data_IF_461624885217
#
_entry.id   IF_461624885217
#
_cell.length_a   1.000
_cell.length_b   1.000
_cell.length_c   1.000
_cell.angle_alpha   90.00
_cell.angle_beta   90.00
_cell.angle_gamma   90.00
#
_symmetry.space_group_name_H-M   'P 1'
#
loop_
_entity.id
_entity.type
_entity.pdbx_description
1 polymer ?
#
# COMPACT_ATOMS: atom_id res chain seq x y z
N UNK A 1 23.60 -47.65 -16.33
CA UNK A 1 22.93 -46.97 -17.70
C UNK A 1 21.74 -46.27 -17.94
N UNK A 2 20.78 -46.61 -16.98
CA UNK A 2 19.88 -46.03 -17.09
C UNK A 2 19.04 -45.25 -15.98
N UNK A 3 19.51 -44.21 -15.37
CA UNK A 3 19.15 -43.28 -14.64
C UNK A 3 18.93 -42.00 -14.87
N UNK A 4 19.43 -41.50 -15.97
CA UNK A 4 19.80 -40.15 -16.43
C UNK A 4 18.82 -39.65 -17.04
N UNK A 5 17.86 -40.13 -17.75
CA UNK A 5 17.14 -39.57 -18.43
C UNK A 5 15.02 -39.04 -17.88
N UNK A 6 15.05 -39.58 -16.27
CA UNK A 6 13.91 -39.25 -15.83
C UNK A 6 13.67 -37.76 -14.72
N UNK A 7 15.22 -37.29 -15.12
CA UNK A 7 15.27 -35.85 -14.65
C UNK A 7 14.85 -34.95 -14.99
N UNK A 8 15.40 -34.98 -16.39
CA UNK A 8 15.58 -33.57 -17.18
C UNK A 8 13.66 -33.65 -17.91
N UNK A 9 12.92 -34.48 -17.72
CA UNK A 9 11.27 -34.41 -17.79
C UNK A 9 10.50 -33.27 -17.10
N UNK A 10 10.97 -33.28 -15.72
CA UNK A 10 9.98 -32.92 -14.91
C UNK A 10 10.86 -31.43 -15.03
N UNK A 11 11.54 -30.57 -15.03
CA UNK A 11 11.41 -29.39 -15.12
C UNK A 11 11.46 -28.50 -16.59
N UNK A 12 11.12 -29.44 -17.41
CA UNK A 12 10.29 -28.51 -18.45
C UNK A 12 9.24 -28.60 -18.55
N UNK A 13 7.91 -29.21 -17.85
CA UNK A 13 6.81 -29.03 -17.59
C UNK A 13 6.71 -27.39 -16.66
N UNK A 14 7.41 -27.77 -15.57
CA UNK A 14 6.92 -26.27 -14.86
C UNK A 14 7.20 -25.63 -15.36
N UNK A 15 7.88 -25.06 -16.34
CA UNK A 15 8.37 -24.11 -16.85
C UNK A 15 7.11 -23.44 -18.09
N UNK A 16 7.09 -24.76 -18.79
CA UNK A 16 5.87 -24.81 -19.77
C UNK A 16 4.52 -23.88 -18.97
N UNK A 17 4.06 -25.00 -17.97
CA UNK A 17 3.05 -24.45 -16.92
C UNK A 17 3.12 -22.79 -16.87
N UNK A 18 4.06 -22.20 -16.05
CA UNK A 18 3.99 -21.27 -15.95
C UNK A 18 4.08 -20.31 -17.30
N UNK A 19 4.73 -20.54 -18.40
CA UNK A 19 4.63 -19.55 -19.40
C UNK A 19 3.41 -19.75 -19.91
N UNK A 20 2.36 -20.74 -20.38
CA UNK A 20 1.07 -21.44 -20.49
C UNK A 20 -0.30 -19.79 -19.58
N UNK A 21 0.00 -20.16 -18.37
CA UNK A 21 -0.69 -19.13 -17.38
C UNK A 21 -0.49 -17.53 -17.72
N UNK A 22 0.79 -17.25 -18.34
CA UNK A 22 1.04 -15.84 -18.22
C UNK A 22 0.90 -15.95 -19.74
N UNK A 23 0.83 -16.06 -20.86
CA UNK A 23 0.08 -16.33 -21.99
C UNK A 23 -1.24 -16.21 -21.73
N UNK A 24 -1.97 -16.69 -21.11
CA UNK A 24 -3.36 -16.57 -20.86
C UNK A 24 -3.90 -15.44 -20.28
N UNK A 25 -2.71 -15.02 -19.21
CA UNK A 25 -3.06 -13.34 -18.50
C UNK A 25 -3.25 -12.31 -19.46
N UNK A 26 -1.91 -12.51 -20.15
CA UNK A 26 -1.53 -11.52 -21.16
C UNK A 26 -2.87 -11.38 -22.41
N UNK A 27 -3.42 -12.70 -23.01
CA UNK A 27 -4.47 -12.74 -24.06
C UNK A 27 -5.87 -12.05 -23.50
N UNK A 28 -5.71 -12.37 -21.85
CA UNK A 28 -7.20 -12.18 -21.34
C UNK A 28 -7.07 -10.22 -20.88
N UNK A 29 -5.79 -9.86 -20.48
CA UNK A 29 -5.85 -8.32 -20.32
C UNK A 29 -5.39 -7.78 -21.94
N UNK A 30 -5.26 -8.10 -23.29
CA UNK A 30 -5.32 -7.49 -24.26
C UNK A 30 -7.07 -7.58 -24.95
N UNK A 31 -7.47 -8.35 -24.43
CA UNK A 31 -8.82 -8.74 -24.98
C UNK A 31 -10.10 -7.54 -24.02
N UNK A 32 -9.58 -7.45 -22.65
CA UNK A 32 -9.71 -6.60 -21.91
C UNK A 32 -9.93 -5.28 -22.06
N UNK A 33 -8.68 -5.04 -22.71
CA UNK A 33 -8.05 -4.19 -23.12
C UNK A 33 -8.74 -3.27 -24.43
N UNK A 34 -8.83 -4.36 -25.55
CA UNK A 34 -9.27 -4.20 -26.32
C UNK A 34 -11.08 -3.80 -26.20
N UNK A 35 -11.56 -4.73 -25.73
CA UNK A 35 -13.01 -4.43 -25.04
C UNK A 35 -13.38 -3.07 -24.73
N UNK A 36 -12.52 -2.50 -23.87
CA UNK A 36 -12.70 -0.67 -23.19
C UNK A 36 -12.27 -0.23 -24.45
N UNK A 37 -11.45 -0.06 -25.26
CA UNK A 37 -11.33 0.67 -26.54
C UNK A 37 -12.35 0.89 -27.61
N UNK A 38 -13.17 -0.12 -27.53
CA UNK A 38 -14.55 -0.40 -28.18
C UNK A 38 -15.41 0.28 -27.65
N UNK A 39 -15.58 -0.02 -25.85
CA UNK A 39 -16.61 0.85 -25.14
C UNK A 39 -16.17 2.14 -24.76
N UNK A 40 -15.33 2.49 -25.06
CA UNK A 40 -15.36 3.97 -24.50
C UNK A 40 -16.16 5.37 -25.61
N UNK A 41 -16.28 4.55 -27.15
CA UNK A 41 -16.88 5.20 -28.23
C UNK A 41 -19.04 5.17 -27.48
N UNK A 42 -19.27 4.20 -26.60
CA UNK A 42 -20.69 3.96 -26.35
C UNK A 42 -21.07 4.53 -25.21
N UNK A 43 -20.02 4.94 -24.21
CA UNK A 43 -20.08 5.19 -22.70
C UNK A 43 -20.01 6.66 -22.36
N UNK A 44 -20.94 7.90 -22.89
CA UNK A 44 -20.74 8.89 -22.52
C UNK A 44 -21.39 9.51 -21.27
N UNK A 45 -22.20 8.10 -21.03
CA UNK A 45 -22.85 8.70 -19.82
C UNK A 45 -23.14 7.88 -18.55
N UNK A 46 -21.57 6.88 -18.02
CA UNK A 46 -21.43 6.10 -17.04
C UNK A 46 -20.64 7.47 -16.43
N UNK A 47 -21.28 7.59 -15.21
CA UNK A 47 -20.65 9.07 -14.02
C UNK A 47 -19.08 8.23 -13.84
N UNK A 48 -17.78 8.37 -14.02
CA UNK A 48 -16.84 8.10 -13.42
C UNK A 48 -17.36 7.31 -11.68
N UNK A 49 -17.18 6.48 -11.43
CA UNK A 49 -16.90 5.66 -9.85
C UNK A 49 -16.55 6.80 -9.12
N UNK A 50 -17.10 7.12 -7.77
CA UNK A 50 -16.82 8.72 -7.44
C UNK A 50 -15.63 7.88 -6.18
N UNK A 51 -14.78 7.90 -6.49
CA UNK A 51 -13.57 7.65 -6.30
C UNK A 51 -12.48 8.88 -6.25
N UNK A 52 -13.75 9.86 -5.80
CA UNK A 52 -13.44 11.35 -5.90
C UNK A 52 -11.50 11.50 -4.46
N UNK A 53 -10.61 12.23 -4.63
CA UNK A 53 -10.23 11.90 -4.06
C UNK A 53 -9.15 10.96 -3.68
N UNK A 54 -9.18 9.76 -4.44
CA UNK A 54 -8.45 8.64 -3.69
C UNK A 54 -6.78 9.04 -3.73
N UNK A 55 -6.45 9.66 -4.51
CA UNK A 55 -5.29 10.44 -5.05
C UNK A 55 -5.23 11.20 -4.01
N UNK A 56 -5.65 11.86 -3.76
CA UNK A 56 -5.01 13.42 -2.65
C UNK A 56 -5.27 14.31 -3.26
N UNK A 57 -5.22 14.27 -4.85
CA UNK A 57 -5.48 15.71 -5.26
C UNK A 57 -6.30 16.88 -5.47
N UNK A 58 -7.15 16.48 -4.73
CA UNK A 58 -7.63 17.65 -3.66
C UNK A 58 -7.19 18.30 -2.21
N UNK A 59 -5.75 17.94 -2.13
CA UNK A 59 -5.18 18.43 -1.24
C UNK A 59 -5.84 18.45 0.00
N UNK A 60 -6.43 17.65 0.29
CA UNK A 60 -7.44 17.29 1.63
C UNK A 60 -7.56 15.63 1.71
N UNK A 61 -8.31 15.43 3.09
CA UNK A 61 -8.65 14.14 3.43
C UNK A 61 -10.24 13.84 3.10
N UNK A 62 -10.53 14.57 1.88
CA UNK A 62 -12.39 14.70 1.69
C UNK A 62 -12.17 12.93 1.23
N UNK A 63 -13.68 12.40 2.05
CA UNK A 63 -13.62 10.75 1.33
C UNK A 63 -13.03 9.82 2.29
N UNK A 64 -11.80 10.18 2.99
CA UNK A 64 -10.83 9.53 3.71
C UNK A 64 -11.37 9.73 5.52
N UNK A 65 -11.08 8.69 5.77
CA UNK A 65 -11.56 8.68 7.51
C UNK A 65 -10.00 8.23 8.24
N UNK A 66 -9.39 9.72 8.98
CA UNK A 66 -8.76 9.89 9.50
C UNK A 66 -8.70 9.17 11.40
N UNK A 67 -7.98 8.54 11.37
CA UNK A 67 -8.08 7.81 13.27
C UNK A 67 -6.37 7.86 13.59
N UNK A 68 -6.79 8.56 14.88
CA UNK A 68 -5.29 7.83 15.97
C UNK A 68 -5.94 7.02 16.93
N UNK A 69 -4.32 6.50 17.07
CA UNK A 69 -4.40 5.11 18.02
C UNK A 69 -3.56 5.48 18.73
N UNK A 70 -3.20 3.79 19.74
CA UNK A 70 -2.02 3.80 20.34
C UNK A 70 -1.53 2.50 20.02
N UNK A 71 -0.05 2.25 19.70
CA UNK A 71 0.47 1.28 20.09
C UNK A 71 1.05 0.34 20.95
N UNK A 72 0.02 -0.25 21.73
CA UNK A 72 0.41 -1.36 22.71
C UNK A 72 0.66 -2.82 22.30
N UNK A 73 1.44 -2.86 21.10
CA UNK A 73 1.71 -3.96 20.58
C UNK A 73 1.14 -4.42 19.24
N UNK A 74 1.94 -5.26 18.34
CA UNK A 74 1.15 -5.44 17.17
C UNK A 74 -0.06 -6.34 17.19
N UNK A 75 -1.34 -5.74 16.83
CA UNK A 75 -1.43 -4.87 15.76
C UNK A 75 -2.30 -3.71 16.87
N UNK A 76 -1.69 -2.40 16.65
CA UNK A 76 -2.37 -1.02 17.38
C UNK A 76 -3.92 -1.22 17.37
N UNK A 77 -4.34 -0.51 18.51
CA UNK A 77 -5.54 -0.41 18.99
C UNK A 77 -6.07 1.11 19.74
N UNK A 78 -6.81 1.27 19.96
CA UNK A 78 -7.73 2.18 20.80
C UNK A 78 -8.04 3.19 19.71
N UNK A 79 -8.63 3.02 18.26
CA UNK A 79 -8.47 3.92 17.19
C UNK A 79 -10.14 5.12 17.64
N UNK A 80 -9.18 6.29 17.84
CA UNK A 80 -10.56 7.36 17.92
C UNK A 80 -10.81 8.33 16.69
N UNK A 81 -11.33 9.08 16.53
CA UNK A 81 -11.77 10.42 15.87
C UNK A 81 -11.78 9.50 14.08
N UNK A 82 -12.36 10.39 13.29
CA UNK A 82 -12.73 10.80 11.94
C UNK A 82 -11.97 11.71 11.13
N UNK A 83 -11.63 12.47 11.54
CA UNK A 83 -10.94 13.47 10.95
C UNK A 83 -9.29 13.79 11.06
N UNK A 84 -8.58 14.38 10.21
CA UNK A 84 -7.21 14.79 9.94
C UNK A 84 -6.85 15.60 11.39
N UNK A 85 -6.02 14.84 12.18
CA UNK A 85 -5.25 15.28 13.02
C UNK A 85 -3.68 15.94 13.41
N UNK A 86 -3.65 17.38 13.02
CA UNK A 86 -2.51 18.14 12.73
C UNK A 86 -1.09 17.03 13.35
N UNK A 87 -0.45 17.37 12.65
CA UNK A 87 1.03 16.14 12.91
C UNK A 87 1.20 14.56 12.87
N UNK A 88 -0.24 14.26 12.89
CA UNK A 88 -0.48 13.25 12.72
C UNK A 88 -1.09 12.39 11.29
N UNK A 89 -2.04 13.32 10.80
CA UNK A 89 -2.40 13.02 9.24
C UNK A 89 -1.68 14.93 8.56
N UNK A 90 -1.12 14.21 7.54
CA UNK A 90 -0.38 15.68 7.00
C UNK A 90 -1.10 15.65 5.08
N UNK A 91 -1.30 16.44 5.02
CA UNK A 91 -0.68 16.70 3.30
C UNK A 91 0.26 17.34 2.99
N UNK A 92 1.22 16.91 2.07
CA UNK A 92 2.71 17.44 1.86
C UNK A 92 2.37 17.90 0.71
N UNK A 93 3.12 18.92 0.23
CA UNK A 93 3.17 19.83 -0.96
C UNK A 93 4.39 19.74 -1.94
N UNK A 94 5.54 19.09 -1.13
CA UNK A 94 7.01 19.50 -1.47
C UNK A 94 7.93 19.30 -0.56
N UNK A 95 9.00 19.07 -0.85
CA UNK A 95 10.53 18.86 -0.17
C UNK A 95 11.14 17.87 0.28
N UNK A 96 12.22 17.57 0.98
CA UNK A 96 12.91 16.86 1.24
C UNK A 96 12.88 15.60 2.28
N UNK A 97 12.85 14.74 2.29
CA UNK A 97 12.61 13.74 3.64
C UNK A 97 13.97 13.78 4.63
N UNK A 98 14.33 14.53 5.95
CA UNK A 98 15.28 14.60 6.32
C UNK A 98 16.05 13.41 6.71
N UNK A 99 15.34 12.37 6.65
CA UNK A 99 16.25 10.95 6.91
C UNK A 99 16.71 10.38 5.83
N UNK A 100 15.58 10.03 4.99
CA UNK A 100 16.27 9.40 3.57
C UNK A 100 16.41 10.00 2.24
N UNK A 101 16.58 11.58 2.63
CA UNK A 101 16.99 12.58 1.20
C UNK A 101 16.36 12.24 0.06
N UNK A 102 14.88 11.68 0.41
CA UNK A 102 14.37 10.92 -0.88
C UNK A 102 13.17 12.87 -1.16
N UNK A 103 12.59 12.62 -2.29
CA UNK A 103 11.51 14.13 -2.17
C UNK A 103 10.14 13.63 -1.50
N UNK A 104 9.48 14.28 -1.35
CA UNK A 104 8.43 13.98 -0.27
C UNK A 104 7.14 13.20 -0.68
N UNK A 105 6.94 14.08 -2.37
CA UNK A 105 6.18 13.79 -3.34
C UNK A 105 6.53 12.79 -4.05
N UNK A 106 5.55 11.60 -4.18
CA UNK A 106 5.59 10.41 -4.88
C UNK A 106 6.40 10.69 -5.89
N UNK A 107 7.20 10.16 -7.14
CA UNK A 107 7.97 10.60 -8.22
C UNK A 107 6.64 10.25 -9.32
N UNK A 108 5.99 11.29 -9.95
CA UNK A 108 5.06 11.16 -10.92
C UNK A 108 3.69 10.36 -10.42
N UNK A 109 3.67 11.03 -9.00
CA UNK A 109 2.21 10.62 -7.98
C UNK A 109 1.31 11.98 -7.64
N UNK A 110 1.86 13.17 -8.70
CA UNK A 110 1.03 14.36 -8.65
C UNK A 110 1.66 15.57 -7.79
N UNK A 111 0.49 15.98 -7.43
CA UNK A 111 0.68 17.69 -6.58
C UNK A 111 1.13 17.47 -4.81
N UNK A 112 0.40 16.33 -4.50
CA UNK A 112 -0.14 16.13 -3.02
C UNK A 112 0.58 14.60 -2.58
N UNK A 113 0.83 14.60 -1.61
CA UNK A 113 1.20 13.20 -0.82
C UNK A 113 0.84 13.14 0.57
N UNK A 114 0.47 11.92 1.71
CA UNK A 114 -0.25 12.22 2.79
C UNK A 114 1.25 11.46 3.55
N UNK A 115 1.16 11.88 4.55
CA UNK A 115 2.36 11.58 5.44
C UNK A 115 1.44 10.89 6.46
N UNK A 116 2.23 9.86 7.49
CA UNK A 116 0.81 9.35 8.26
C UNK A 116 1.78 9.78 9.39
N UNK A 117 1.83 10.02 10.89
CA UNK A 117 2.30 10.05 11.45
C UNK A 117 3.84 11.34 11.63
N UNK A 118 4.72 11.25 12.19
CA UNK A 118 6.21 12.42 12.43
C UNK A 118 7.27 11.51 13.28
N UNK A 119 8.23 12.40 13.54
CA UNK A 119 9.49 11.84 14.14
C UNK A 119 9.43 12.28 15.82
N UNK A 120 8.00 12.77 16.06
CA UNK A 120 7.71 12.81 17.69
C UNK A 120 7.84 10.77 17.93
N UNK A 121 8.00 11.00 19.18
CA UNK A 121 7.84 9.82 19.90
C UNK A 121 6.56 9.32 21.14
N UNK A 122 6.06 8.46 21.24
CA UNK A 122 4.82 8.40 22.53
C UNK A 122 4.03 7.14 22.16
N UNK A 123 4.24 5.97 21.42
CA UNK A 123 3.60 5.35 20.74
C UNK A 123 2.07 5.58 19.87
N UNK A 124 2.46 6.56 19.23
CA UNK A 124 1.62 7.10 18.38
C UNK A 124 1.15 6.01 17.60
N UNK A 125 -0.25 5.70 16.90
CA UNK A 125 -0.82 5.25 16.08
C UNK A 125 -1.57 5.90 15.22
N UNK A 126 -1.45 6.00 13.86
CA UNK A 126 -2.21 6.84 12.62
C UNK A 126 -2.64 5.75 11.92
N UNK A 127 -4.01 5.92 11.05
CA UNK A 127 -4.73 5.33 10.30
C UNK A 127 -5.82 6.04 9.17
N UNK A 128 -5.69 6.19 7.98
CA UNK A 128 -6.40 6.48 6.76
C UNK A 128 -7.08 5.44 6.67
N UNK A 129 -8.42 5.68 5.80
CA UNK A 129 -9.55 4.50 5.67
C UNK A 129 -10.33 5.40 4.62
N UNK A 130 -10.47 4.23 3.40
CA UNK A 130 -11.18 4.71 2.40
C UNK A 130 -12.01 3.53 1.03
N UNK A 131 -13.46 3.74 1.26
CA UNK A 131 -13.93 2.68 0.85
C UNK A 131 -15.04 3.40 -0.42
N UNK A 132 -14.46 2.04 -1.26
CA UNK A 132 -15.28 2.86 -2.76
C UNK A 132 -15.58 1.10 -3.65
N UNK A 133 -16.82 1.88 -4.36
CA UNK A 133 -17.38 0.55 -5.57
C UNK A 133 -16.02 0.04 -6.72
N UNK A 134 -15.64 -0.65 -6.65
CA UNK A 134 -14.72 -0.96 -7.85
C UNK A 134 -15.72 -0.95 -9.07
N UNK A 135 -15.33 -0.16 -10.08
CA UNK A 135 -16.33 0.61 -11.65
C UNK A 135 -15.60 -0.87 -12.31
N UNK A 136 -15.95 -1.15 -13.23
CA UNK A 136 -15.57 -2.07 -14.75
C UNK A 136 -14.84 -1.46 -15.27
N UNK A 137 -14.23 -0.50 -15.13
CA UNK A 137 -12.56 0.46 -15.75
C UNK A 137 -11.62 0.28 -14.48
N UNK A 138 -12.09 0.62 -13.24
CA UNK A 138 -11.28 0.85 -12.00
C UNK A 138 -10.60 -0.64 -11.38
N UNK A 139 -10.09 -1.51 -12.65
CA UNK A 139 -9.14 -2.80 -12.12
C UNK A 139 -8.09 -3.42 -11.77
N UNK A 140 -7.38 -1.72 -11.89
CA UNK A 140 -6.11 -1.81 -11.16
C UNK A 140 -5.86 -0.43 -10.30
N UNK A 141 -5.65 -1.32 -8.98
CA UNK A 141 -5.47 -0.09 -8.12
C UNK A 141 -3.75 -0.02 -7.37
N UNK A 142 -3.67 1.35 -8.30
CA UNK A 142 -2.02 1.41 -8.30
C UNK A 142 -1.71 2.51 -6.97
N UNK A 143 -0.45 1.81 -5.90
CA UNK A 143 -0.03 2.80 -4.89
C UNK A 143 1.21 3.45 -4.66
N UNK A 144 1.98 4.27 -4.29
CA UNK A 144 3.30 4.30 -3.88
C UNK A 144 3.05 4.98 -2.48
N UNK A 145 4.45 4.30 -1.87
CA UNK A 145 4.25 4.52 -0.84
C UNK A 145 6.30 4.58 -0.06
N UNK A 146 6.62 5.22 0.74
CA UNK A 146 7.50 5.54 1.39
C UNK A 146 7.84 5.42 2.93
N UNK A 147 8.36 4.74 3.67
CA UNK A 147 8.64 4.55 5.22
C UNK A 147 10.11 5.02 5.55
N UNK A 148 10.05 5.82 6.85
CA UNK A 148 10.76 5.39 7.44
C UNK A 148 10.91 4.99 9.01
N UNK A 149 11.99 4.39 9.71
CA UNK A 149 11.52 3.93 11.03
C UNK A 149 12.76 3.97 11.98
N UNK A 150 12.69 4.68 12.93
CA UNK A 150 13.79 4.24 14.35
C UNK A 150 13.50 3.12 14.85
N UNK A 151 14.94 2.06 14.52
CA UNK A 151 14.79 0.50 15.03
C UNK A 151 15.61 0.61 16.26
N UNK A 152 14.59 0.27 17.21
CA UNK A 152 14.95 0.47 18.76
C UNK A 152 15.24 -0.91 18.92
N UNK A 153 15.63 -1.73 18.21
CA UNK A 153 15.27 -3.58 18.54
C UNK A 153 14.83 -3.83 19.69
N UNK A 154 13.95 -3.79 19.82
CA UNK A 154 13.00 -4.68 20.52
C UNK A 154 12.48 -5.84 19.80
N UNK A 155 11.15 -6.52 20.45
CA UNK A 155 10.64 -7.73 20.04
C UNK A 155 9.92 -6.96 19.35
N UNK A 156 9.58 -7.99 18.04
CA UNK A 156 8.59 -7.65 16.62
C UNK A 156 7.45 -6.99 16.88
N UNK A 157 6.77 -7.64 17.89
CA UNK A 157 5.31 -6.72 17.86
C UNK A 157 5.41 -5.75 18.88
N UNK A 158 6.69 -4.86 19.31
CA UNK A 158 6.80 -3.69 19.90
C UNK A 158 7.41 -2.51 19.40
N UNK A 159 7.81 -3.05 17.64
CA UNK A 159 8.21 -2.19 16.98
C UNK A 159 7.46 -1.22 16.14
N UNK A 160 8.24 -0.19 15.55
CA UNK A 160 7.51 0.86 14.49
C UNK A 160 7.03 -0.45 13.52
N UNK A 161 5.38 -0.20 12.75
CA UNK A 161 5.51 -0.57 11.53
C UNK A 161 5.01 0.04 11.08
N UNK A 162 4.97 -0.39 9.29
CA UNK A 162 3.86 0.96 8.58
C UNK A 162 2.76 -0.76 7.87
N UNK A 163 1.65 -0.32 7.97
CA UNK A 163 0.75 -1.59 7.18
C UNK A 163 -0.34 -1.02 6.24
N UNK A 164 -0.62 -1.63 4.96
CA UNK A 164 -1.70 -1.25 3.95
C UNK A 164 -2.49 -2.64 3.69
N UNK A 165 -3.38 -2.60 3.95
CA UNK A 165 -4.59 -3.45 3.61
C UNK A 165 -5.56 -3.32 2.52
N UNK A 166 -6.14 -4.05 2.31
CA UNK A 166 -6.98 -4.16 0.85
C UNK A 166 -8.02 -5.11 1.23
N UNK A 167 -8.83 -4.44 1.64
CA UNK A 167 -10.21 -5.81 2.44
C UNK A 167 -11.34 -5.99 1.37
N UNK A 168 -11.67 -6.70 1.15
CA UNK A 168 -13.64 -7.16 0.72
C UNK A 168 -14.36 -7.05 0.95
N UNK A 169 -15.98 -6.89 0.72
CA UNK A 169 -17.09 -6.34 1.31
C UNK A 169 -16.91 -7.51 2.67
N UNK A 170 -16.58 -8.70 2.67
CA UNK A 170 -16.49 -9.57 3.69
C UNK A 170 -15.49 -9.01 4.83
N UNK A 171 -14.45 -7.89 4.86
CA UNK A 171 -13.44 -7.63 5.56
C UNK A 171 -12.38 -8.97 5.82
N UNK A 172 -12.09 -9.32 4.90
CA UNK A 172 -10.90 -10.12 4.46
C UNK A 172 -10.14 -9.68 3.69
N UNK A 173 -8.80 -10.00 3.67
CA UNK A 173 -7.57 -9.33 2.70
C UNK A 173 -7.73 -10.03 1.54
N UNK A 174 -7.31 -9.38 0.81
CA UNK A 174 -7.94 -9.51 -1.30
C UNK A 174 -6.25 -10.19 -1.43
N UNK A 175 -6.23 -11.04 -2.34
CA UNK A 175 -5.20 -11.48 -2.86
C UNK A 175 -4.49 -10.24 -3.16
N UNK A 176 -2.58 -10.38 -2.74
CA UNK A 176 -1.67 -9.58 -2.68
C UNK A 176 -2.41 -8.21 -1.81
N UNK A 177 -3.74 -7.87 -1.41
CA UNK A 177 -3.78 -7.01 -0.91
C UNK A 177 -3.10 -6.61 0.21
N UNK A 178 -2.07 -7.01 0.77
CA UNK A 178 -1.40 -6.14 2.40
C UNK A 178 -0.11 -6.39 1.88
N UNK A 179 0.25 -5.07 2.59
CA UNK A 179 1.82 -4.83 2.71
C UNK A 179 2.00 -4.39 4.02
N UNK A 180 3.42 -4.91 4.60
CA UNK A 180 3.33 -4.94 6.12
C UNK A 180 5.03 -4.78 6.19
N UNK A 181 5.31 -3.83 6.94
CA UNK A 181 6.85 -3.95 7.48
C UNK A 181 7.04 -3.34 9.06
N UNK A 182 7.53 -4.22 9.89
CA UNK A 182 8.12 -4.05 10.99
C UNK A 182 9.73 -3.33 11.04
N UNK A 183 10.18 -2.34 11.86
CA UNK A 183 11.50 -2.44 11.91
C UNK A 183 12.42 -2.77 12.11
N UNK A 184 13.16 -3.13 11.96
CA UNK A 184 14.62 -4.08 11.88
C UNK A 184 15.34 -3.83 10.84
N UNK A 185 16.97 -4.15 11.90
CA UNK A 185 18.12 -3.62 10.75
C UNK A 185 18.05 -5.09 9.78
N UNK A 186 18.43 -4.43 8.63
CA UNK A 186 18.29 -5.20 7.41
C UNK A 186 17.09 -5.81 6.50
N UNK A 187 15.87 -4.68 6.72
CA UNK A 187 14.67 -5.03 6.35
C UNK A 187 15.31 -5.16 4.87
N UNK A 188 14.50 -6.10 3.92
CA UNK A 188 14.91 -6.30 2.38
C UNK A 188 14.12 -4.74 1.57
N UNK A 189 15.31 -4.31 1.14
CA UNK A 189 14.76 -2.29 0.45
C UNK A 189 14.82 -1.03 1.23
N UNK A 190 15.24 -1.48 2.83
CA UNK A 190 15.48 -0.23 3.12
C UNK A 190 17.15 0.14 3.56
N UNK A 191 17.22 1.23 3.50
CA UNK A 191 18.53 1.73 3.69
C UNK A 191 18.90 2.38 4.82
N UNK A 192 19.71 2.23 5.50
CA UNK A 192 20.21 2.95 6.61
C UNK A 192 20.57 4.47 6.48
N UNK A 193 19.47 5.07 7.05
CA UNK A 193 19.99 6.98 7.16
C UNK A 193 21.21 7.20 8.71
N UNK A 194 21.52 6.22 9.45
CA UNK A 194 22.32 6.64 10.50
C UNK A 194 21.26 6.61 11.65
N UNK A 195 22.12 6.36 12.74
CA UNK A 195 20.99 6.65 14.00
C UNK A 195 20.24 5.47 14.28
N UNK A 196 20.29 4.37 13.84
CA UNK A 196 19.29 3.62 13.70
C UNK A 196 18.19 3.46 13.52
N UNK A 197 17.82 4.30 12.49
CA UNK A 197 16.91 5.42 11.09
C UNK A 197 17.34 4.82 10.19
N UNK A 198 16.12 3.55 9.70
CA UNK A 198 16.17 2.93 8.35
C UNK A 198 14.84 3.87 7.63
N UNK A 199 15.10 3.32 6.29
CA UNK A 199 14.15 4.21 5.23
C UNK A 199 14.36 3.13 4.11
N UNK A 200 12.64 3.08 3.49
CA UNK A 200 12.42 2.63 2.25
C UNK A 200 11.69 3.49 1.68
N UNK A 201 12.63 4.25 0.00
CA UNK A 201 12.15 5.40 -0.70
C UNK A 201 10.75 4.79 -1.61
N UNK A 202 10.29 5.40 -2.13
CA UNK A 202 9.16 5.46 -3.00
C UNK A 202 8.78 4.18 -3.95
N UNK A 203 8.23 3.07 -3.70
CA UNK A 203 7.89 1.62 -4.08
C UNK A 203 6.41 1.95 -4.50
N UNK A 204 6.31 1.62 -5.56
CA UNK A 204 5.02 1.56 -6.46
C UNK A 204 4.73 -0.20 -6.38
N UNK A 205 3.09 0.10 -6.13
CA UNK A 205 2.68 -1.43 -6.35
C UNK A 205 1.19 -1.08 -6.99
N UNK A 206 1.14 -2.25 -7.78
CA UNK A 206 -0.55 -2.21 -8.19
C UNK A 206 -0.63 -3.65 -7.64
N UNK A 207 -2.49 -3.67 -7.60
CA UNK A 207 -3.11 -4.61 -7.12
C UNK A 207 -4.54 -4.63 -8.40
N UNK A 208 -4.99 -5.88 -8.46
CA UNK A 208 -5.58 -6.10 -9.44
C UNK A 208 -6.83 -6.42 -8.47
N UNK A 209 -7.55 -5.57 -9.18
CA UNK A 209 -9.16 -5.29 -8.65
C UNK A 209 -10.21 -5.80 -9.27
N UNK A 210 -10.19 -6.67 -10.87
CA UNK A 210 -11.02 -7.36 -11.56
C UNK A 210 -12.10 -8.19 -11.01
N UNK A 211 -11.62 -9.01 -10.07
CA UNK A 211 -12.76 -10.33 -9.72
C UNK A 211 -13.48 -8.89 -8.56
N UNK A 212 -13.32 -7.80 -8.04
CA UNK A 212 -14.29 -7.02 -7.62
C UNK A 212 -14.91 -6.11 -7.95
N UNK A 213 -15.28 -6.17 -9.46
CA UNK A 213 -16.24 -5.40 -9.87
C UNK A 213 -17.91 -5.36 -9.44
N UNK A 214 -18.50 -4.32 -9.33
CA UNK A 214 -19.38 -3.97 -8.07
C UNK A 214 -19.09 -3.93 -6.78
N UNK A 215 -18.24 -4.25 -6.21
CA UNK A 215 -18.43 -4.64 -5.00
C UNK A 215 -17.62 -3.69 -4.73
N UNK A 216 -17.77 -3.58 -3.03
CA UNK A 216 -17.37 -2.23 -1.92
C UNK A 216 -15.58 -3.35 -1.97
N UNK A 217 -14.72 -2.44 -2.04
CA UNK A 217 -13.13 -2.41 -1.24
C UNK A 217 -13.02 -1.54 -0.33
N UNK A 218 -12.18 -1.97 1.00
CA UNK A 218 -11.46 -1.02 1.49
C UNK A 218 -9.97 -0.85 1.31
N UNK A 219 -9.50 0.29 1.66
CA UNK A 219 -8.32 0.74 1.77
C UNK A 219 -7.55 1.03 3.04
N UNK A 220 -7.32 0.52 3.68
CA UNK A 220 -6.39 1.16 5.03
C UNK A 220 -4.94 0.84 4.92
N UNK A 221 -4.09 2.35 5.70
CA UNK A 221 -3.21 2.56 5.40
C UNK A 221 -2.92 2.75 7.14
N UNK A 222 -2.06 1.76 7.80
CA UNK A 222 -1.79 2.04 9.42
C UNK A 222 0.15 2.78 9.47
N UNK A 223 0.53 3.20 10.03
CA UNK A 223 1.56 3.43 10.51
C UNK A 223 1.60 3.71 12.28
N UNK A 224 2.28 3.12 12.67
CA UNK A 224 2.82 3.16 14.50
C UNK A 224 4.36 3.08 14.44
N UNK A 225 4.26 4.11 15.83
CA UNK A 225 5.54 4.00 16.52
C UNK A 225 5.98 3.03 17.30
N UNK A 226 7.11 2.81 18.08
CA UNK A 226 7.00 1.87 18.81
C UNK A 226 6.25 1.88 20.18
N UNK A 227 5.95 0.34 20.54
CA UNK A 227 4.67 0.57 21.78
C UNK A 227 5.22 1.12 23.39
N UNK A 228 6.85 0.73 22.98
CA UNK A 228 7.68 1.66 24.04
C UNK A 228 7.88 2.78 24.02
N UNK A 229 7.30 3.66 23.56
CA UNK A 229 7.18 5.34 23.44
C UNK A 229 8.26 5.64 23.34
N UNK A 230 9.61 5.24 22.61
CA UNK A 230 10.46 6.09 22.65
C UNK A 230 11.31 6.11 21.19
N UNK A 231 10.32 5.59 20.02
CA UNK A 231 11.08 4.99 19.13
C UNK A 231 9.54 5.68 17.35
N UNK A 232 10.04 6.44 16.24
CA UNK A 232 9.02 6.73 15.85
C UNK A 232 8.74 6.03 14.53
N UNK A 233 7.55 5.69 13.83
CA UNK A 233 7.16 5.62 12.38
C UNK A 233 6.52 6.46 11.56
N UNK A 234 6.76 6.91 10.40
CA UNK A 234 5.86 7.57 9.28
C UNK A 234 6.23 7.47 7.84
#
# INVERSE_FOLDING_TARGET
YLENESIKTKNDTSQLIHQDDSDKWLAEYIKVTHAKLLQSSLEKNYRASVCNNLDFEEGNFTGWTCQTGINNGYPAGSWTGSLPVANRHTIVTGGTDPYGGFPRLAPGGGTYSVKLGNDGVGAQAERIIFSFIVGPTDTNFIYKYAVVFEDPNHPVDEQPYFELKILNSLNQVIACGQQHYTAASNIPGFISAGNDVWYKPWTTVGIRLADYVGQPVTVIVTNADCSQTGHFGY
#
